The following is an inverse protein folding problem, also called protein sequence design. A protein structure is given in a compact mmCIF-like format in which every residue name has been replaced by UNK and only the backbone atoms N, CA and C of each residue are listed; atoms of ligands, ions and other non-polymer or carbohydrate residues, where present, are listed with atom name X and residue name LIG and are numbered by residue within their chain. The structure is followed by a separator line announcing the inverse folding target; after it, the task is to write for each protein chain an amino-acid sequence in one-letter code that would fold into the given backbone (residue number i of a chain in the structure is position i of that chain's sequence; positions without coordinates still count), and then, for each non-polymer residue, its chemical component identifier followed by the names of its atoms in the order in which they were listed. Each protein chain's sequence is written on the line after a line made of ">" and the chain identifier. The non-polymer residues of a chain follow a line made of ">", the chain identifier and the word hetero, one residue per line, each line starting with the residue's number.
data_IF_305609666424
#
_entry.id   IF_305609666424
#
_cell.length_a   1.000
_cell.length_b   1.000
_cell.length_c   1.000
_cell.angle_alpha   90.00
_cell.angle_beta   90.00
_cell.angle_gamma   90.00
#
_symmetry.space_group_name_H-M   'P 1'
#
loop_
_entity.id
_entity.type
_entity.pdbx_description
1 polymer ?
#
# COMPACT_ATOMS: atom_id res chain seq x y z
N UNK A 1 12.43 2.34 -5.42
CA UNK A 1 13.72 2.81 -6.22
C UNK A 1 14.69 1.71 -6.48
N UNK A 2 15.72 2.09 -7.76
CA UNK A 2 16.94 0.97 -7.87
C UNK A 2 18.04 1.58 -6.28
N UNK A 3 18.74 0.09 -5.97
CA UNK A 3 19.56 0.51 -4.83
C UNK A 3 20.79 1.03 -5.45
N UNK A 4 21.01 1.23 -6.21
CA UNK A 4 22.36 2.42 -7.36
C UNK A 4 21.96 3.75 -6.30
N UNK A 5 20.48 4.44 -7.05
CA UNK A 5 20.18 5.39 -7.05
C UNK A 5 20.02 5.70 -4.88
N UNK A 6 19.81 4.65 -4.52
CA UNK A 6 19.86 5.27 -2.59
C UNK A 6 21.20 5.15 -2.37
N UNK A 7 22.35 4.71 -2.93
CA UNK A 7 23.86 4.76 -2.57
C UNK A 7 24.70 5.92 -2.24
N UNK A 8 24.11 7.00 -3.61
CA UNK A 8 23.88 7.83 -3.98
C UNK A 8 23.79 8.99 -2.91
N UNK A 9 22.66 9.16 -2.39
CA UNK A 9 22.25 9.95 -1.17
C UNK A 9 22.75 9.97 0.06
N UNK A 10 22.98 11.42 0.16
CA UNK A 10 24.22 11.63 1.64
C UNK A 10 22.89 11.49 2.72
N UNK A 11 23.61 11.06 3.78
CA UNK A 11 22.90 10.59 5.30
C UNK A 11 21.57 11.22 5.31
N UNK A 12 21.57 12.52 4.90
CA UNK A 12 20.30 13.37 5.19
C UNK A 12 19.27 13.33 4.48
N UNK A 13 19.11 13.38 3.11
CA UNK A 13 18.59 12.79 2.08
C UNK A 13 18.11 11.36 2.33
N UNK A 14 18.58 10.62 2.80
CA UNK A 14 18.78 9.13 3.07
C UNK A 14 17.57 9.03 4.09
N UNK A 15 17.75 9.51 5.16
CA UNK A 15 16.74 9.84 6.56
C UNK A 15 15.08 10.85 6.00
N UNK A 16 15.58 11.42 4.77
CA UNK A 16 14.40 12.43 4.62
C UNK A 16 13.56 11.55 3.78
N UNK A 17 13.90 10.61 2.52
CA UNK A 17 13.34 9.50 1.87
C UNK A 17 13.14 8.62 3.13
N UNK A 18 13.65 8.06 3.96
CA UNK A 18 12.83 7.19 5.04
C UNK A 18 11.59 7.91 5.28
N UNK A 19 11.45 9.02 5.75
CA UNK A 19 10.20 9.60 6.51
C UNK A 19 9.24 9.87 5.82
N UNK A 20 9.60 9.89 4.04
CA UNK A 20 8.11 10.10 3.00
C UNK A 20 8.24 8.69 2.90
N UNK A 21 8.60 7.35 2.67
CA UNK A 21 8.39 6.19 2.72
C UNK A 21 7.57 5.94 4.25
N UNK A 22 7.99 6.31 5.18
CA UNK A 22 7.04 5.92 6.20
C UNK A 22 5.78 6.65 5.92
N UNK A 23 5.63 7.90 5.77
CA UNK A 23 4.46 8.00 5.31
C UNK A 23 3.24 7.62 4.13
N UNK A 24 3.88 7.31 3.20
CA UNK A 24 3.30 6.83 2.51
C UNK A 24 3.19 5.82 2.70
N UNK A 25 3.96 4.53 3.40
CA UNK A 25 3.13 3.42 4.30
C UNK A 25 2.07 3.71 4.40
N UNK A 26 1.63 4.22 5.81
CA UNK A 26 0.83 4.88 6.32
C UNK A 26 -0.17 4.82 5.43
N UNK A 27 -0.06 5.96 4.73
CA UNK A 27 -1.51 6.33 3.77
C UNK A 27 -2.16 4.66 2.74
N UNK A 28 -0.71 4.21 1.93
CA UNK A 28 -1.33 3.05 1.79
C UNK A 28 -2.23 2.00 3.01
N UNK A 29 -2.18 1.91 4.30
CA UNK A 29 -2.27 1.06 4.95
C UNK A 29 -4.01 1.74 5.42
N UNK A 30 -4.09 2.67 5.84
CA UNK A 30 -5.12 3.70 5.52
C UNK A 30 -6.06 3.38 4.10
N UNK A 31 -5.14 3.43 3.75
CA UNK A 31 -6.22 3.50 1.90
C UNK A 31 -6.91 1.82 1.68
N UNK A 32 -5.87 0.79 2.33
CA UNK A 32 -6.19 -0.42 2.16
C UNK A 32 -7.61 -1.11 2.97
N UNK A 33 -7.31 0.09 4.56
CA UNK A 33 -8.06 -0.68 5.43
C UNK A 33 -9.67 0.11 5.09
N UNK A 34 -9.59 1.55 4.69
CA UNK A 34 -10.69 2.06 4.17
C UNK A 34 -11.64 1.07 2.72
N UNK A 35 -10.89 0.95 1.60
CA UNK A 35 -10.86 -0.23 0.71
C UNK A 35 -11.50 -1.51 1.48
N UNK A 36 -10.89 -2.33 2.32
CA UNK A 36 -11.49 -3.40 2.85
C UNK A 36 -12.74 -3.07 3.81
N UNK A 37 -13.33 -1.65 4.35
CA UNK A 37 -14.20 -1.28 5.06
C UNK A 37 -15.10 -1.43 3.60
N UNK A 38 -15.38 -1.05 2.85
CA UNK A 38 -16.33 -1.08 1.59
C UNK A 38 -16.10 -2.20 1.31
N UNK A 39 -15.52 -2.81 0.86
CA UNK A 39 -15.60 -4.40 0.41
C UNK A 39 -16.34 -4.85 1.48
N UNK A 40 -16.42 -5.04 2.63
CA UNK A 40 -17.24 -5.86 3.62
C UNK A 40 -18.64 -5.28 3.74
N UNK A 41 -18.73 -4.06 3.93
CA UNK A 41 -20.03 -3.41 3.75
C UNK A 41 -20.43 -3.68 2.56
N UNK A 42 -20.38 -4.05 1.25
CA UNK A 42 -20.60 -3.65 0.09
C UNK A 42 -21.22 -5.30 -0.16
N UNK A 43 -20.37 -6.40 0.53
CA UNK A 43 -20.84 -7.70 0.66
C UNK A 43 -21.71 -7.90 1.31
N UNK A 44 -21.96 -7.32 3.06
CA UNK A 44 -23.01 -7.62 3.87
C UNK A 44 -24.26 -7.07 3.21
N UNK A 45 -24.25 -6.07 2.67
CA UNK A 45 -25.57 -5.08 1.71
C UNK A 45 -25.71 -6.35 1.15
N UNK A 46 -24.96 -6.56 -0.13
CA UNK A 46 -25.44 -7.60 -1.11
C UNK A 46 -26.13 -9.07 -0.77
N UNK A 47 -25.34 -9.67 0.10
CA UNK A 47 -25.95 -11.15 0.95
C UNK A 47 -27.60 -10.26 1.54
N UNK A 48 -27.76 -9.35 2.27
CA UNK A 48 -28.82 -8.66 2.93
C UNK A 48 -29.49 -8.92 1.46
N UNK A 49 -29.59 -8.36 0.51
CA UNK A 49 -30.70 -7.91 -0.71
C UNK A 49 -31.63 -9.18 -0.95
N UNK A 50 -32.65 -9.77 -1.16
CA UNK A 50 -33.52 -10.42 -1.26
C UNK A 50 -33.12 -11.22 -3.18
N UNK A 51 -33.30 -9.45 -3.79
CA UNK A 51 -32.64 -10.22 -5.60
C UNK A 51 -31.32 -9.97 -5.46
N UNK A 52 -30.44 -11.06 -5.53
CA UNK A 52 -28.87 -11.59 -5.61
C UNK A 52 -29.02 -10.93 -7.01
N UNK A 53 -28.94 -9.81 -7.90
CA UNK A 53 -28.47 -9.41 -8.83
C UNK A 53 -26.71 -9.34 -8.54
N UNK A 54 -26.15 -10.25 -9.62
CA UNK A 54 -24.73 -10.00 -9.81
C UNK A 54 -23.89 -8.99 -10.06
N UNK A 55 -24.66 -8.26 -11.02
CA UNK A 55 -23.95 -7.15 -11.48
C UNK A 55 -23.25 -5.93 -10.32
N UNK A 56 -24.27 -6.17 -8.99
CA UNK A 56 -23.40 -5.33 -8.11
C UNK A 56 -22.11 -5.89 -7.55
N UNK A 57 -21.54 -7.48 -8.00
CA UNK A 57 -20.11 -7.32 -7.36
C UNK A 57 -19.43 -7.35 -8.43
N UNK A 58 -19.38 -6.86 -9.60
CA UNK A 58 -18.71 -6.38 -10.67
C UNK A 58 -17.86 -4.92 -9.82
N UNK A 59 -18.55 -3.84 -9.43
CA UNK A 59 -17.43 -2.89 -9.09
C UNK A 59 -16.85 -2.62 -7.67
N UNK A 60 -16.95 -3.74 -7.90
CA UNK A 60 -16.24 -4.54 -6.18
C UNK A 60 -15.16 -5.05 -6.39
N UNK A 61 -15.17 -5.29 -8.14
CA UNK A 61 -13.42 -5.76 -8.11
C UNK A 61 -12.28 -4.78 -8.35
N UNK A 62 -12.79 -3.40 -8.34
CA UNK A 62 -12.31 -1.95 -8.45
C UNK A 62 -11.19 -1.65 -7.60
N UNK A 63 -12.20 -1.76 -6.16
CA UNK A 63 -11.31 -1.66 -4.71
C UNK A 63 -10.47 -2.77 -4.51
N UNK A 64 -10.86 -4.24 -5.15
CA UNK A 64 -9.86 -5.34 -4.82
C UNK A 64 -8.45 -5.11 -6.02
N UNK A 65 -8.69 -4.58 -6.58
CA UNK A 65 -7.30 -4.08 -8.20
C UNK A 65 -6.77 -2.78 -7.41
N UNK A 66 -7.51 -2.45 -6.79
CA UNK A 66 -6.13 -0.75 -5.94
C UNK A 66 -5.66 -1.56 -4.95
N UNK A 67 -6.30 -2.74 -4.00
CA UNK A 67 -5.56 -2.95 -2.82
C UNK A 67 -4.20 -3.89 -3.23
N UNK A 68 -4.72 -4.79 -4.52
CA UNK A 68 -3.56 -5.71 -4.93
C UNK A 68 -2.31 -4.33 -5.44
N UNK A 69 -2.32 -3.77 -5.97
CA UNK A 69 -1.54 -2.79 -6.60
C UNK A 69 -1.01 -2.29 -5.76
N UNK A 70 -1.52 -1.78 -4.55
CA UNK A 70 -0.58 -1.06 -3.18
C UNK A 70 -0.21 -2.05 -2.62
N UNK A 71 -0.50 -3.11 -2.45
CA UNK A 71 0.42 -3.99 -1.77
C UNK A 71 1.60 -4.79 -2.65
N UNK A 72 1.49 -5.02 -4.11
CA UNK A 72 2.68 -5.04 -5.00
C UNK A 72 3.89 -4.09 -4.84
N UNK A 73 3.33 -2.40 -4.83
CA UNK A 73 3.89 -1.65 -5.04
C UNK A 73 5.17 -1.23 -3.60
N UNK A 74 4.23 -2.04 -2.43
CA UNK A 74 5.13 -1.83 -0.82
C UNK A 74 6.34 -2.61 -0.92
N UNK A 75 6.38 -4.43 -1.60
CA UNK A 75 7.50 -5.11 -1.65
C UNK A 75 8.70 -4.72 -1.95
N UNK A 76 9.05 -3.41 -2.30
CA UNK A 76 9.81 -3.19 -3.33
C UNK A 76 10.74 -2.38 -2.45
N UNK A 77 10.40 -1.94 -1.30
CA UNK A 77 11.11 -1.53 -0.36
C UNK A 77 12.19 -1.57 0.91
N UNK A 78 13.02 -2.96 0.64
CA UNK A 78 13.78 -3.62 1.30
C UNK A 78 15.20 -2.96 0.50
N UNK A 79 14.96 -2.40 0.28
CA UNK A 79 16.88 -1.50 -0.16
C UNK A 79 16.85 -0.77 0.62
N UNK A 80 16.23 0.31 0.88
CA UNK A 80 16.36 1.26 1.55
C UNK A 80 16.32 1.17 3.16
N UNK A 81 15.70 0.02 3.52
CA UNK A 81 15.89 -0.48 5.10
C UNK A 81 17.43 -0.99 4.90
N UNK A 82 17.70 -1.98 3.88
CA UNK A 82 19.39 -2.57 3.68
C UNK A 82 20.44 -1.00 4.01
N UNK A 83 20.28 -0.60 3.16
CA UNK A 83 21.61 0.95 3.15
C UNK A 83 21.22 1.74 4.54
N UNK A 84 19.95 1.68 4.81
CA UNK A 84 19.97 2.70 6.22
C UNK A 84 20.93 1.60 7.46
N UNK A 85 20.56 0.30 7.56
CA UNK A 85 21.15 -0.32 8.24
C UNK A 85 22.62 -0.35 8.06
N UNK A 86 23.40 -0.35 6.65
CA UNK A 86 24.93 -0.74 6.26
C UNK A 86 25.59 0.72 6.65
N UNK A 87 24.82 1.50 6.71
CA UNK A 87 25.47 2.91 7.46
C UNK A 87 25.00 3.48 9.00
N UNK A 88 24.37 2.35 9.60
CA UNK A 88 24.49 2.30 11.41
C UNK A 88 23.48 3.76 11.45
N UNK A 89 22.58 4.13 10.27
CA UNK A 89 21.47 4.70 10.36
C UNK A 89 20.02 4.79 11.40
N UNK A 90 19.73 2.90 11.78
CA UNK A 90 18.69 2.23 12.17
C UNK A 90 19.33 1.70 12.62
#
# INVERSE_FOLDING_TARGET
>A
MEKKELHKLTDEELLLEKKKHYKSKIFNAIAIGFLAGILIYGVFSWIQTPDKKLGFLIPMLIPLFFIYRMLKNSNKHNDLEKELKERGLK
#
